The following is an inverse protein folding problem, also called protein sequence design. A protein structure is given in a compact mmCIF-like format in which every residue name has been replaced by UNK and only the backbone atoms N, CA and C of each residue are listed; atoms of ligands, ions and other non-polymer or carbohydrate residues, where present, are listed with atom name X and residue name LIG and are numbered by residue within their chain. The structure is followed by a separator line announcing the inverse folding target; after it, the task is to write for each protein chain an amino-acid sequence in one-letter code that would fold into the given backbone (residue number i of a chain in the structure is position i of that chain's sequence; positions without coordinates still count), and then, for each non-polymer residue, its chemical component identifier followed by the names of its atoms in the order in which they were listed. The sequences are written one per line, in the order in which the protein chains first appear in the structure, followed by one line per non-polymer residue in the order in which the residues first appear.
data_IF_252762459086
#
_entry.id   IF_252762459086
#
_cell.length_a   1.000
_cell.length_b   1.000
_cell.length_c   1.000
_cell.angle_alpha   90.00
_cell.angle_beta   90.00
_cell.angle_gamma   90.00
#
_symmetry.space_group_name_H-M   'P 1'
#
loop_
_entity.id
_entity.type
_entity.pdbx_description
1 polymer ?
#
# COMPACT_ATOMS: atom_id res chain seq x y z
N UNK A 1 -15.92 12.93 -9.16
CA UNK A 1 -17.84 13.14 -8.87
C UNK A 1 -18.52 11.79 -9.03
N UNK A 2 -18.90 12.30 -10.46
CA UNK A 2 -19.72 11.45 -11.56
C UNK A 2 -19.43 10.07 -11.66
N UNK A 3 -18.79 9.48 -10.99
CA UNK A 3 -18.36 8.04 -11.14
C UNK A 3 -18.64 7.26 -10.04
N UNK A 4 -19.47 8.31 -8.85
CA UNK A 4 -19.98 7.33 -7.59
C UNK A 4 -21.86 7.89 -8.21
N UNK A 5 -21.90 8.86 -8.61
CA UNK A 5 -23.44 9.26 -9.34
C UNK A 5 -23.88 8.07 -10.69
N UNK A 6 -22.78 7.88 -11.47
CA UNK A 6 -23.32 6.91 -12.93
C UNK A 6 -23.28 5.28 -11.97
N UNK A 7 -22.11 5.04 -10.97
CA UNK A 7 -22.62 3.89 -10.15
C UNK A 7 -23.53 3.75 -9.50
N UNK A 8 -24.27 4.18 -8.83
CA UNK A 8 -25.71 4.45 -8.18
C UNK A 8 -26.29 4.63 -9.08
N UNK A 9 -26.39 5.01 -9.93
CA UNK A 9 -27.83 5.25 -11.15
C UNK A 9 -27.55 3.73 -11.75
N UNK A 10 -26.31 3.21 -11.92
CA UNK A 10 -26.06 1.78 -12.85
C UNK A 10 -26.86 1.03 -11.55
N UNK A 11 -27.23 1.13 -10.82
CA UNK A 11 -26.79 0.13 -9.56
C UNK A 11 -28.43 -0.15 -9.37
N UNK A 12 -29.01 1.39 -9.40
CA UNK A 12 -30.82 1.22 -9.96
C UNK A 12 -31.53 0.51 -10.77
N UNK A 13 -30.83 0.69 -11.78
CA UNK A 13 -31.06 -0.09 -13.21
C UNK A 13 -30.93 -1.63 -13.19
N UNK A 14 -29.68 -1.78 -13.05
CA UNK A 14 -29.28 -3.21 -13.12
C UNK A 14 -28.81 -3.95 -12.47
N UNK A 15 -29.04 -3.55 -10.79
CA UNK A 15 -28.51 -3.98 -9.43
C UNK A 15 -26.80 -4.27 -9.94
N UNK A 16 -26.51 -5.28 -9.23
CA UNK A 16 -24.60 -5.36 -9.16
C UNK A 16 -24.21 -5.18 -9.86
N UNK A 17 -24.45 -5.79 -11.65
CA UNK A 17 -23.56 -5.56 -13.07
C UNK A 17 -24.38 -4.03 -13.07
N UNK A 18 -25.05 -3.72 -12.97
CA UNK A 18 -25.49 -2.29 -13.57
C UNK A 18 -24.22 -1.36 -12.74
N UNK A 19 -24.19 -1.31 -11.35
CA UNK A 19 -23.02 -0.61 -10.49
C UNK A 19 -22.05 -0.62 -11.55
N UNK A 20 -21.26 -2.35 -12.00
CA UNK A 20 -19.94 -2.29 -12.00
C UNK A 20 -19.88 -1.45 -13.65
N UNK A 21 -20.88 -1.36 -14.29
CA UNK A 21 -20.74 -0.99 -15.73
C UNK A 21 -21.15 0.97 -15.52
N UNK A 22 -21.71 0.85 -14.73
CA UNK A 22 -21.84 2.59 -14.33
C UNK A 22 -20.40 3.14 -13.67
N UNK A 23 -19.90 2.49 -12.80
CA UNK A 23 -18.99 2.89 -12.51
C UNK A 23 -18.00 2.71 -13.85
N UNK A 24 -17.50 2.19 -14.21
CA UNK A 24 -16.43 2.25 -15.48
C UNK A 24 -17.16 3.36 -16.37
N UNK A 25 -17.86 3.41 -16.98
CA UNK A 25 -18.80 4.81 -18.08
C UNK A 25 -18.37 5.94 -16.96
N UNK A 26 -18.73 5.94 -15.64
CA UNK A 26 -18.78 7.09 -14.65
C UNK A 26 -17.17 7.15 -14.50
N UNK A 27 -16.38 6.60 -14.62
CA UNK A 27 -14.94 6.78 -14.54
C UNK A 27 -14.05 7.25 -15.43
N UNK A 28 -14.91 6.67 -16.77
CA UNK A 28 -14.01 7.45 -18.15
C UNK A 28 -14.54 9.00 -18.40
N UNK A 29 -16.10 9.54 -18.29
CA UNK A 29 -16.33 10.60 -18.24
C UNK A 29 -15.94 11.42 -17.05
N UNK A 30 -15.91 11.15 -15.97
CA UNK A 30 -14.88 11.34 -14.77
C UNK A 30 -13.32 12.26 -14.99
N UNK A 31 -12.88 11.18 -15.67
CA UNK A 31 -11.37 11.36 -16.74
C UNK A 31 -11.17 12.32 -17.86
N UNK A 32 -12.13 12.60 -18.45
CA UNK A 32 -12.31 13.67 -19.79
C UNK A 32 -12.69 14.41 -18.89
N UNK A 33 -13.42 15.18 -18.41
CA UNK A 33 -13.77 16.01 -17.44
C UNK A 33 -12.80 16.84 -16.29
N UNK A 34 -12.19 15.64 -15.93
CA UNK A 34 -10.87 15.94 -14.84
C UNK A 34 -9.30 15.94 -15.41
N UNK A 35 -9.36 16.52 -16.74
CA UNK A 35 -8.09 16.40 -17.40
C UNK A 35 -7.49 17.88 -16.77
N UNK A 36 -7.80 18.80 -15.70
CA UNK A 36 -6.87 19.58 -14.69
C UNK A 36 -6.48 19.27 -13.48
N UNK A 37 -6.96 18.12 -12.59
CA UNK A 37 -6.83 17.45 -11.95
C UNK A 37 -5.72 16.02 -12.20
N UNK A 38 -4.82 15.68 -11.53
CA UNK A 38 -3.94 14.81 -12.13
C UNK A 38 -4.19 13.08 -11.32
N UNK A 39 -3.85 12.10 -11.85
CA UNK A 39 -4.10 10.86 -11.96
C UNK A 39 -4.82 9.69 -12.17
N UNK A 40 -4.98 9.21 -12.88
CA UNK A 40 -6.11 7.92 -13.68
C UNK A 40 -6.48 7.19 -12.43
N UNK A 41 -7.77 7.27 -11.76
CA UNK A 41 -8.28 6.70 -10.66
C UNK A 41 -8.46 5.09 -10.91
N UNK A 42 -8.14 4.19 -12.24
CA UNK A 42 -7.75 2.93 -12.36
C UNK A 42 -6.29 3.12 -11.43
N UNK A 43 -5.55 4.13 -11.45
CA UNK A 43 -4.34 3.58 -10.33
C UNK A 43 -4.71 3.74 -9.28
N UNK A 44 -5.92 3.98 -8.59
CA UNK A 44 -5.73 4.71 -7.00
C UNK A 44 -6.38 3.47 -6.72
N UNK A 45 -7.17 2.76 -7.29
CA UNK A 45 -8.26 1.04 -7.01
C UNK A 45 -6.99 0.27 -6.91
N UNK A 46 -5.89 0.51 -7.49
CA UNK A 46 -4.66 -0.59 -7.52
C UNK A 46 -3.99 -0.34 -6.25
N UNK A 47 -3.54 0.90 -6.49
CA UNK A 47 -2.65 1.70 -5.14
C UNK A 47 -3.51 1.52 -4.14
N UNK A 48 -4.95 1.51 -3.87
CA UNK A 48 -5.06 1.26 -2.58
C UNK A 48 -4.34 -0.02 -1.97
N UNK A 49 -4.46 -0.88 -2.76
CA UNK A 49 -3.89 -2.33 -2.29
C UNK A 49 -1.86 -2.34 -2.14
N UNK A 50 -0.99 -1.30 -2.41
CA UNK A 50 0.34 -1.03 -2.49
C UNK A 50 0.51 -0.24 -1.55
N UNK A 51 -0.16 0.11 -0.62
CA UNK A 51 0.60 1.55 0.30
C UNK A 51 0.83 0.25 1.66
N UNK A 52 1.26 -0.36 1.56
CA UNK A 52 2.52 -0.98 2.77
C UNK A 52 3.40 0.62 2.38
N UNK A 53 3.06 1.57 2.55
CA UNK A 53 4.18 2.40 2.38
C UNK A 53 4.90 2.07 4.26
N UNK A 54 6.62 1.04 4.04
CA UNK A 54 6.87 0.94 5.02
C UNK A 54 7.80 2.04 5.58
N UNK A 55 6.91 2.65 6.73
CA UNK A 55 7.82 4.04 7.32
C UNK A 55 8.95 3.45 7.41
N UNK A 56 9.69 4.16 7.68
CA UNK A 56 11.67 4.19 8.23
C UNK A 56 11.41 3.64 9.85
N UNK A 57 10.23 3.98 10.56
CA UNK A 57 9.98 3.16 12.07
C UNK A 57 9.35 2.13 11.50
N UNK A 58 8.93 0.98 10.84
CA UNK A 58 8.28 -0.03 10.64
C UNK A 58 9.36 -0.70 10.18
N UNK A 59 10.55 -0.08 9.10
CA UNK A 59 11.94 -1.00 9.03
C UNK A 59 12.71 -1.17 10.02
N UNK A 60 12.83 -0.47 10.84
CA UNK A 60 13.55 -0.67 11.99
C UNK A 60 13.43 -1.34 12.89
N UNK A 61 12.13 -1.85 12.99
CA UNK A 61 11.40 -2.92 14.18
C UNK A 61 11.27 -4.40 12.76
N UNK A 62 11.30 -4.32 11.54
CA UNK A 62 11.82 -5.85 10.43
C UNK A 62 13.23 -5.89 10.93
N UNK A 63 14.05 -4.79 10.87
CA UNK A 63 15.48 -5.51 10.92
C UNK A 63 15.73 -5.89 12.06
N UNK A 64 15.71 -5.28 13.45
CA UNK A 64 15.52 -5.88 14.66
C UNK A 64 15.54 -7.47 14.60
N UNK A 65 14.07 -7.75 14.36
CA UNK A 65 13.71 -8.73 14.38
C UNK A 65 14.41 -10.10 13.80
N UNK A 66 14.34 -9.30 12.41
CA UNK A 66 15.22 -10.42 11.73
C UNK A 66 16.89 -10.34 11.94
N UNK A 67 17.23 -9.40 12.47
CA UNK A 67 18.72 -9.89 12.99
C UNK A 67 18.59 -10.72 14.16
N UNK A 68 18.03 -10.65 15.30
CA UNK A 68 17.44 -11.79 15.82
C UNK A 68 17.34 -13.21 15.96
N UNK A 69 16.66 -13.24 14.72
CA UNK A 69 16.30 -14.45 14.19
C UNK A 69 17.75 -14.59 13.23
N UNK A 70 18.32 -14.48 12.91
CA UNK A 70 20.01 -14.49 12.12
C UNK A 70 20.66 -15.30 13.86
N UNK A 71 20.72 -14.39 14.30
CA UNK A 71 21.89 -14.54 16.02
C UNK A 71 21.24 -16.00 16.87
N UNK A 72 19.54 -16.28 16.26
CA UNK A 72 18.99 -17.39 16.72
C UNK A 72 19.99 -18.71 15.93
N UNK A 73 19.88 -18.36 14.92
CA UNK A 73 19.83 -19.75 14.22
C UNK A 73 21.34 -20.48 14.10
N UNK A 74 22.29 -19.72 14.83
CA UNK A 74 23.69 -20.43 14.71
C UNK A 74 23.18 -21.71 16.45
N UNK A 75 22.36 -21.12 17.02
CA UNK A 75 22.09 -22.20 18.01
C UNK A 75 22.87 -21.88 19.43
N UNK A 76 23.64 -20.67 19.45
CA UNK A 76 24.32 -19.72 20.65
C UNK A 76 24.39 -18.60 20.15
N UNK A 77 23.79 -17.98 21.29
CA UNK A 77 23.75 -16.29 21.34
C UNK A 77 25.05 -15.85 21.56
N UNK A 78 26.19 -15.29 21.21
CA UNK A 78 27.29 -14.76 21.29
C UNK A 78 27.04 -13.17 21.42
N UNK A 79 27.86 -12.98 22.65
CA UNK A 79 27.69 -11.44 22.88
C UNK A 79 28.29 -10.67 22.34
N UNK A 80 29.41 -10.93 21.40
CA UNK A 80 30.62 -10.14 20.43
C UNK A 80 29.56 -10.14 19.14
N UNK A 81 29.01 -10.65 19.01
CA UNK A 81 27.29 -10.56 17.84
C UNK A 81 26.37 -9.49 18.04
N UNK A 82 26.11 -9.88 19.21
CA UNK A 82 24.77 -8.32 19.58
C UNK A 82 25.74 -7.07 20.04
N UNK A 83 26.81 -7.03 20.25
CA UNK A 83 27.69 -5.61 20.28
C UNK A 83 28.13 -5.23 19.38
N UNK A 84 28.16 -6.31 18.02
CA UNK A 84 28.34 -5.27 16.61
C UNK A 84 26.93 -5.16 15.83
N UNK A 85 26.20 -5.82 16.16
CA UNK A 85 24.79 -5.59 15.83
C UNK A 85 24.16 -4.23 16.45
N UNK A 86 24.63 -3.79 17.76
CA UNK A 86 24.56 -2.84 18.19
C UNK A 86 24.49 -1.61 17.68
N UNK A 87 25.83 -1.83 17.57
CA UNK A 87 26.91 -0.40 16.93
C UNK A 87 26.44 -0.35 15.64
N UNK A 88 26.39 -1.67 14.72
CA UNK A 88 25.95 -1.33 13.33
C UNK A 88 24.65 -0.35 13.09
N UNK A 89 23.84 -0.96 14.18
CA UNK A 89 22.56 -0.23 14.16
C UNK A 89 22.53 1.33 14.04
N UNK A 90 23.19 1.73 15.30
CA UNK A 90 23.34 2.66 15.69
C UNK A 90 24.39 3.93 14.81
N UNK A 91 25.08 3.15 13.72
CA UNK A 91 25.66 3.63 12.73
C UNK A 91 24.90 3.90 11.29
N UNK A 92 23.96 3.84 10.85
CA UNK A 92 23.29 2.81 9.74
C UNK A 92 22.03 4.28 10.03
N UNK A 93 21.29 4.45 10.70
CA UNK A 93 20.62 5.47 11.77
C UNK A 93 20.62 6.09 12.76
#
# INVERSE_FOLDING_TARGET
MIRWIAAILGFTFFRFPGAILGFLLGSLLDNLTTKSAGGGAFQQVFQQQRRDHVSPADFELNLLSLASLVIKADGTVNQSELDYVRQNFVQAY
#
